data_IF_030853320593
#
_entry.id   IF_030853320593
#
_cell.length_a   1.000
_cell.length_b   1.000
_cell.length_c   1.000
_cell.angle_alpha   90.00
_cell.angle_beta   90.00
_cell.angle_gamma   90.00
#
_symmetry.space_group_name_H-M   'P 1'
#
loop_
_entity.id
_entity.type
_entity.pdbx_description
1 polymer ?
#
# COMPACT_ATOMS: atom_id res chain seq x y z
N UNK A 1 13.55 3.63 -2.02
CA UNK A 1 12.97 4.04 -3.26
C UNK A 1 12.69 2.40 -4.01
N UNK A 2 11.96 2.61 -5.34
CA UNK A 2 11.37 1.39 -5.80
C UNK A 2 11.54 1.20 -7.43
N UNK A 3 11.82 -0.13 -7.83
CA UNK A 3 11.79 0.00 -8.99
C UNK A 3 10.87 -1.79 -9.68
N UNK A 4 10.38 -1.60 -10.90
CA UNK A 4 10.37 -2.96 -11.12
C UNK A 4 11.93 -4.10 -11.04
N UNK A 5 11.18 -5.22 -10.31
CA UNK A 5 11.94 -6.28 -10.78
C UNK A 5 11.76 -6.86 -12.43
N UNK A 6 12.76 -6.27 -12.97
CA UNK A 6 13.05 -7.37 -14.28
C UNK A 6 12.88 -8.64 -14.38
N UNK A 7 14.14 -9.73 -13.47
CA UNK A 7 13.25 -10.96 -13.89
C UNK A 7 12.37 -11.20 -12.70
N UNK A 8 11.27 -10.93 -12.00
CA UNK A 8 10.35 -11.39 -11.20
C UNK A 8 9.30 -10.72 -11.43
N UNK A 9 8.71 -10.45 -12.76
CA UNK A 9 7.81 -9.65 -12.98
C UNK A 9 6.32 -10.40 -12.68
N UNK A 10 5.29 -9.89 -12.19
CA UNK A 10 5.60 -7.68 -12.16
C UNK A 10 5.89 -7.65 -10.70
N UNK A 11 6.40 -8.24 -10.00
CA UNK A 11 7.01 -7.68 -8.93
C UNK A 11 8.00 -6.62 -8.37
N UNK A 12 8.04 -5.62 -7.54
CA UNK A 12 8.45 -4.36 -7.78
C UNK A 12 9.50 -4.30 -6.40
N UNK A 13 10.63 -3.71 -6.49
CA UNK A 13 11.31 -4.29 -5.26
C UNK A 13 12.04 -2.43 -4.77
N UNK A 14 12.77 -2.39 -3.16
CA UNK A 14 13.38 -1.58 -3.26
C UNK A 14 14.63 -1.86 -3.67
N UNK A 15 15.11 -0.46 -4.30
CA UNK A 15 16.40 -0.20 -5.08
C UNK A 15 17.05 0.94 -4.52
N UNK A 16 18.17 1.16 -3.46
CA UNK A 16 18.14 2.63 -3.20
C UNK A 16 19.40 2.72 -4.46
N UNK A 17 19.75 2.61 -5.82
CA UNK A 17 20.73 2.66 -6.62
C UNK A 17 19.83 3.36 -7.92
N UNK A 18 18.85 2.78 -8.32
CA UNK A 18 18.41 2.28 -9.30
C UNK A 18 16.87 2.73 -8.97
N UNK A 19 16.32 3.05 -8.15
CA UNK A 19 14.78 3.50 -7.70
C UNK A 19 14.41 4.66 -7.35
N UNK A 20 13.10 4.41 -8.30
CA UNK A 20 12.40 6.14 -7.46
C UNK A 20 11.95 6.63 -6.03
N UNK A 21 11.91 7.95 -5.62
CA UNK A 21 11.55 8.25 -4.85
C UNK A 21 10.23 7.44 -4.46
N UNK A 22 9.92 7.01 -3.53
CA UNK A 22 8.65 6.56 -3.00
C UNK A 22 8.85 7.00 -1.38
N UNK A 23 7.13 7.39 -1.38
CA UNK A 23 7.01 7.72 0.42
C UNK A 23 5.91 7.47 0.65
N UNK A 24 5.46 7.24 1.38
CA UNK A 24 4.11 6.61 2.75
C UNK A 24 4.19 6.91 3.87
N UNK A 25 3.29 7.48 4.38
CA UNK A 25 2.98 7.83 5.72
C UNK A 25 2.38 6.85 6.24
N UNK A 26 2.05 6.50 7.74
CA UNK A 26 1.18 5.51 8.12
C UNK A 26 1.41 5.74 9.97
N UNK A 27 0.29 5.34 10.25
CA UNK A 27 -0.36 5.60 11.42
C UNK A 27 -0.78 3.85 11.96
N UNK A 28 -0.84 3.75 12.99
CA UNK A 28 -1.54 2.72 13.66
C UNK A 28 -2.62 2.84 14.19
N UNK A 29 -3.58 2.10 13.53
CA UNK A 29 -5.09 2.52 14.15
C UNK A 29 -5.61 1.06 15.09
N UNK A 30 -4.75 0.07 15.04
CA UNK A 30 -5.07 -1.00 16.07
C UNK A 30 -4.42 -1.96 16.26
N UNK A 31 -3.69 -2.54 17.16
CA UNK A 31 -3.04 -4.24 17.32
C UNK A 31 -4.12 -4.93 17.36
N UNK A 32 -3.73 -6.19 17.16
CA UNK A 32 -4.67 -7.41 17.13
C UNK A 32 -3.94 -8.61 17.15
N UNK A 33 -3.64 -9.77 17.93
CA UNK A 33 -3.18 -11.18 17.98
C UNK A 33 -2.56 -11.50 16.46
N UNK A 34 -1.50 -10.86 16.44
CA UNK A 34 -0.41 -11.38 15.22
C UNK A 34 -0.86 -10.26 13.75
N UNK A 35 -1.47 -9.26 14.00
CA UNK A 35 -2.05 -8.34 12.88
C UNK A 35 -2.03 -7.10 13.30
N UNK A 36 -1.71 -5.82 12.50
CA UNK A 36 -1.83 -4.81 12.71
C UNK A 36 -2.51 -3.35 11.98
N UNK A 37 -3.61 -3.03 12.27
CA UNK A 37 -4.22 -2.18 11.39
C UNK A 37 -3.57 -1.09 11.15
N UNK A 38 -3.00 -1.08 10.10
CA UNK A 38 -2.51 0.59 9.55
C UNK A 38 -3.24 1.50 8.59
N UNK A 39 -3.42 2.50 8.80
CA UNK A 39 -3.66 3.55 8.14
C UNK A 39 -2.49 4.31 7.02
N UNK A 40 -2.78 4.28 5.88
CA UNK A 40 -1.66 4.62 5.16
C UNK A 40 -1.60 5.42 4.13
N UNK A 41 -0.88 6.34 3.96
CA UNK A 41 -1.11 7.61 3.68
C UNK A 41 0.18 7.42 2.10
N UNK A 42 -0.35 6.86 0.83
CA UNK A 42 1.08 7.46 0.11
C UNK A 42 0.97 8.72 -0.83
N UNK A 43 2.18 9.75 -0.01
CA UNK A 43 3.08 11.00 -1.01
C UNK A 43 2.92 10.87 -2.06
N UNK A 44 3.40 9.56 -2.81
CA UNK A 44 3.61 9.31 -4.19
C UNK A 44 3.40 8.00 -4.49
N UNK A 45 2.88 7.92 -5.76
CA UNK A 45 1.94 6.48 -6.52
C UNK A 45 2.71 5.94 -7.06
N UNK A 46 3.86 5.20 -6.59
CA UNK A 46 4.44 4.10 -7.54
C UNK A 46 3.56 2.82 -7.00
N UNK A 47 3.97 1.88 -8.30
CA UNK A 47 3.22 0.41 -8.81
C UNK A 47 3.67 -0.21 -7.33
N UNK A 48 2.75 -0.85 -7.01
CA UNK A 48 2.95 -1.41 -5.35
C UNK A 48 3.61 -0.81 -4.28
N UNK A 49 3.53 0.20 -4.51
CA UNK A 49 4.12 1.28 -3.54
C UNK A 49 3.92 0.62 -1.64
N UNK A 50 2.66 0.59 -1.51
CA UNK A 50 2.43 0.17 -0.31
C UNK A 50 2.75 -1.03 0.64
N UNK A 51 2.57 -2.24 -0.93
CA UNK A 51 2.65 -3.36 -0.69
C UNK A 51 4.32 -3.67 -0.31
N UNK A 52 5.04 -2.90 -1.21
CA UNK A 52 6.74 -3.34 -0.89
C UNK A 52 6.95 -2.50 0.38
N UNK A 53 6.31 -1.60 0.59
CA UNK A 53 6.81 -1.08 2.41
C UNK A 53 6.70 -1.19 3.12
N UNK A 54 5.05 -2.01 3.06
CA UNK A 54 4.84 -3.13 4.25
C UNK A 54 5.87 -4.16 4.31
N UNK A 55 6.04 -5.02 3.04
CA UNK A 55 6.65 -6.24 3.15
C UNK A 55 8.27 -5.70 3.43
N UNK A 56 8.67 -4.70 3.01
CA UNK A 56 10.31 -3.92 3.33
C UNK A 56 10.21 -3.84 5.31
N UNK A 57 9.33 -3.68 5.24
CA UNK A 57 9.27 -3.02 6.81
C UNK A 57 8.82 -4.25 7.67
N UNK A 58 8.68 -5.46 6.79
CA UNK A 58 8.92 -6.72 8.04
C UNK A 58 6.95 -6.87 8.05
N UNK A 59 6.27 -6.40 7.91
CA UNK A 59 4.80 -6.07 7.90
C UNK A 59 4.10 -6.47 6.51
N UNK A 60 3.47 -7.56 6.05
CA UNK A 60 3.39 -7.58 4.52
C UNK A 60 1.87 -8.12 4.60
N UNK A 61 1.38 -7.49 3.59
CA UNK A 61 -0.16 -6.85 3.82
C UNK A 61 -0.85 -8.46 3.65
N UNK A 62 -1.56 -8.62 4.37
CA UNK A 62 -2.20 -10.12 4.83
C UNK A 62 -3.01 -10.29 3.44
N UNK A 63 -2.27 -11.70 2.61
CA UNK A 63 -3.65 -11.81 1.57
C UNK A 63 -2.81 -11.02 0.18
N UNK A 64 -1.52 -10.69 0.64
CA UNK A 64 -1.04 -10.49 -0.76
C UNK A 64 -0.02 -11.06 -1.26
N UNK A 65 -0.59 -11.86 -2.37
CA UNK A 65 0.40 -13.33 -3.14
C UNK A 65 1.36 -12.93 -3.64
N UNK A 66 2.08 -11.56 -3.80
CA UNK A 66 3.35 -11.28 -4.30
C UNK A 66 4.43 -11.32 -3.35
N UNK A 67 3.73 -10.75 -1.95
CA UNK A 67 4.80 -10.25 -1.13
C UNK A 67 4.79 -10.66 0.15
N UNK A 68 3.46 -11.60 0.31
CA UNK A 68 3.41 -12.31 1.84
C UNK A 68 3.28 -13.99 1.24
N UNK A 69 4.58 -14.21 2.00
CA UNK A 69 4.93 -15.64 1.84
C UNK A 69 3.63 -16.33 2.77
N UNK A 70 3.20 -16.18 4.01
CA UNK A 70 2.37 -16.77 4.59
C UNK A 70 0.89 -16.49 3.73
N UNK A 71 0.24 -17.34 3.38
CA UNK A 71 -1.20 -17.26 3.41
C UNK A 71 -2.08 -17.56 4.42
N UNK A 72 -2.20 -16.30 5.30
CA UNK A 72 -2.88 -16.04 6.88
C UNK A 72 -4.27 -16.33 6.36
N UNK A 73 -4.66 -17.30 5.19
CA UNK A 73 -6.28 -17.81 5.47
C UNK A 73 -7.18 -16.70 4.76
N UNK A 74 -6.93 -16.08 4.00
CA UNK A 74 -7.52 -14.60 3.53
C UNK A 74 -7.42 -14.41 2.16
N UNK A 75 -8.77 -15.04 1.53
CA UNK A 75 -9.08 -14.95 0.26
C UNK A 75 -8.45 -13.49 -0.87
N UNK A 76 -8.59 -12.11 -0.14
CA UNK A 76 -7.93 -11.48 -0.87
C UNK A 76 -6.95 -10.38 0.23
N UNK A 77 -6.39 -10.03 -0.86
CA UNK A 77 -5.42 -8.72 -0.02
C UNK A 77 -6.24 -7.80 0.59
N UNK A 78 -5.82 -7.86 1.73
CA UNK A 78 -6.73 -7.01 2.81
C UNK A 78 -5.82 -5.10 3.27
N UNK A 79 -5.92 -4.98 1.78
CA UNK A 79 -5.57 -3.47 0.82
C UNK A 79 -7.00 -2.79 0.53
N UNK A 80 -7.37 -1.34 1.33
CA UNK A 80 -8.60 -0.69 0.72
C UNK A 80 -8.24 0.75 0.65
N UNK A 81 -8.58 1.43 -0.33
CA UNK A 81 -8.53 3.00 -0.62
C UNK A 81 -9.89 3.66 0.04
N UNK A 82 -9.67 3.79 1.07
CA UNK A 82 -11.03 4.44 2.23
C UNK A 82 -11.56 5.91 1.79
N UNK A 83 -10.40 6.86 1.75
CA UNK A 83 -10.95 7.68 1.21
C UNK A 83 -9.73 8.19 0.30
N UNK A 84 -10.48 9.45 -0.84
CA UNK A 84 -9.77 9.87 -1.75
C UNK A 84 -10.23 11.77 -1.95
N UNK A 85 -9.14 12.60 -1.40
CA UNK A 85 -9.70 14.05 -1.58
C UNK A 85 -8.87 14.36 -2.93
N UNK A 86 -9.14 15.73 -3.68
CA UNK A 86 -8.61 16.07 -4.40
C UNK A 86 -9.66 17.27 -5.25
N UNK A 87 -9.24 17.90 -6.14
CA UNK A 87 -9.60 19.20 -6.37
C UNK A 87 -10.43 18.73 -7.73
N UNK A 88 -11.84 18.91 -8.25
CA UNK A 88 -12.63 18.88 -9.11
C UNK A 88 -12.23 19.81 -10.59
N UNK A 89 -11.50 18.89 -11.38
CA UNK A 89 -10.90 19.20 -12.61
C UNK A 89 -11.47 20.62 -13.44
N UNK A 90 -12.66 20.79 -13.07
CA UNK A 90 -13.51 22.03 -13.65
C UNK A 90 -13.99 22.68 -13.21
N UNK A 91 -14.13 22.28 -11.74
CA UNK A 91 -15.23 23.51 -11.20
C UNK A 91 -13.91 23.96 -9.70
N UNK A 92 -12.71 23.57 -9.79
CA UNK A 92 -11.63 23.68 -8.28
C UNK A 92 -12.22 23.21 -6.90
N UNK A 93 -13.55 22.54 -7.08
CA UNK A 93 -13.75 22.42 -5.46
C UNK A 93 -12.99 21.39 -4.94
N UNK A 94 -13.24 21.69 -3.84
CA UNK A 94 -12.78 20.50 -2.73
C UNK A 94 -13.45 19.03 -2.80
N UNK A 95 -13.17 17.57 -3.59
CA UNK A 95 -14.05 16.70 -3.43
C UNK A 95 -13.34 15.73 -2.21
N UNK A 96 -14.61 15.09 -1.53
CA UNK A 96 -14.02 14.24 -0.57
C UNK A 96 -14.85 12.95 -0.80
N UNK A 97 -14.19 12.13 -1.25
CA UNK A 97 -14.88 10.39 -1.37
C UNK A 97 -14.36 9.73 -0.43
N UNK A 98 -14.97 8.89 -0.29
CA UNK A 98 -15.30 7.79 1.11
C UNK A 98 -15.81 6.75 0.64
N UNK A 99 -15.11 5.60 1.11
CA UNK A 99 -15.46 4.26 0.46
C UNK A 99 -15.34 2.91 1.53
N UNK A 100 -16.13 2.70 2.89
CA UNK A 100 -15.58 2.30 3.74
C UNK A 100 -14.99 0.96 3.42
N UNK A 101 -14.53 0.63 4.60
CA UNK A 101 -13.13 -0.82 4.43
C UNK A 101 -14.44 -1.62 5.47
N UNK A 102 -14.68 -3.33 4.32
CA UNK A 102 -15.29 -4.25 4.83
C UNK A 102 -14.33 -5.18 5.62
N UNK A 103 -13.10 -4.75 6.08
CA UNK A 103 -12.83 -5.53 6.79
C UNK A 103 -11.84 -4.95 7.91
#
# INVERSE_FOLDING_TARGET
>A
PMRCDIDNRPVQIVDYEHGKAAVTRWRVLNREAGAVRLLLMPETGRTHQLRVHCAASGFPIIGDGLYCEEERGQPRMLLHADNLLFKHPVTDEEMHLFAPCEF
#
